data_IF_349586101174
#
_entry.id   IF_349586101174
#
_cell.length_a   1.000
_cell.length_b   1.000
_cell.length_c   1.000
_cell.angle_alpha   90.00
_cell.angle_beta   90.00
_cell.angle_gamma   90.00
#
_symmetry.space_group_name_H-M   'P 1'
#
loop_
_entity.id
_entity.type
_entity.pdbx_description
1 polymer ?
#
# COMPACT_ATOMS: atom_id res chain seq x y z
N UNK A 1 22.26 -19.20 -8.75
CA UNK A 1 21.69 -18.69 -7.49
C UNK A 1 22.09 -17.09 -6.82
N UNK A 2 20.96 -16.20 -7.21
CA UNK A 2 20.67 -15.17 -6.88
C UNK A 2 20.99 -15.15 -5.10
N UNK A 3 21.39 -14.86 -4.42
CA UNK A 3 21.26 -14.91 -3.21
C UNK A 3 20.45 -13.85 -2.83
N UNK A 4 19.13 -14.17 -1.78
CA UNK A 4 18.37 -12.76 -1.61
C UNK A 4 19.57 -11.95 -0.59
N UNK A 5 19.65 -10.83 -1.20
CA UNK A 5 19.83 -10.07 0.20
C UNK A 5 18.73 -9.39 0.77
N UNK A 6 18.74 -10.37 2.62
CA UNK A 6 18.04 -9.87 3.19
C UNK A 6 18.63 -8.46 3.83
N UNK A 7 17.85 -7.14 3.81
CA UNK A 7 17.81 -6.16 3.92
C UNK A 7 18.65 -6.11 5.21
N UNK A 8 19.33 -5.11 5.41
CA UNK A 8 20.03 -4.79 6.48
C UNK A 8 19.06 -3.64 7.23
N UNK A 9 18.51 -3.87 7.78
CA UNK A 9 17.55 -3.44 9.01
C UNK A 9 17.59 -1.84 9.89
N UNK A 10 18.97 -1.67 9.40
CA UNK A 10 19.76 -0.20 9.83
C UNK A 10 18.98 1.07 9.96
N UNK A 11 17.89 0.89 11.29
CA UNK A 11 17.13 2.45 11.76
C UNK A 11 16.68 2.78 10.50
N UNK A 12 16.10 2.32 9.80
CA UNK A 12 15.56 2.71 8.61
C UNK A 12 14.01 3.06 8.82
N UNK A 13 13.35 4.43 9.16
CA UNK A 13 11.93 4.73 9.69
C UNK A 13 11.24 4.78 8.60
N UNK A 14 10.07 4.38 8.77
CA UNK A 14 9.09 4.50 7.57
C UNK A 14 8.40 5.92 7.26
N UNK A 15 8.43 6.25 5.97
CA UNK A 15 7.99 7.70 5.73
C UNK A 15 6.63 7.63 5.92
N UNK A 16 6.28 9.30 6.35
CA UNK A 16 4.72 9.44 6.58
C UNK A 16 3.62 9.40 5.63
N UNK A 17 3.93 9.48 4.49
CA UNK A 17 3.17 8.55 2.83
C UNK A 17 2.93 7.17 3.27
N UNK A 18 3.97 6.39 3.64
CA UNK A 18 3.80 4.67 4.07
C UNK A 18 2.70 4.28 5.00
N UNK A 19 3.14 5.23 6.20
CA UNK A 19 2.18 5.05 6.99
C UNK A 19 1.19 5.65 6.91
N UNK A 20 0.82 6.77 6.10
CA UNK A 20 -0.79 7.45 6.21
C UNK A 20 -1.19 6.10 5.17
N UNK A 21 -0.75 5.70 4.36
CA UNK A 21 -1.41 4.51 3.33
C UNK A 21 -1.75 3.40 4.09
N UNK A 22 -0.83 2.99 5.05
CA UNK A 22 -1.18 1.69 6.21
C UNK A 22 -2.38 2.20 6.72
N UNK A 23 -2.34 3.59 7.81
CA UNK A 23 -3.64 3.80 8.21
C UNK A 23 -4.99 4.08 7.43
N UNK A 24 -4.93 4.72 6.24
CA UNK A 24 -6.21 4.52 5.34
C UNK A 24 -6.54 3.00 4.90
N UNK A 25 -5.48 2.02 5.14
CA UNK A 25 -6.16 0.68 4.82
C UNK A 25 -6.37 0.03 5.98
N UNK A 26 -5.93 0.31 7.01
CA UNK A 26 -6.47 -0.21 8.52
C UNK A 26 -8.02 0.66 8.91
N UNK A 27 -8.46 1.67 7.86
CA UNK A 27 -9.22 2.35 8.18
C UNK A 27 -10.61 2.04 7.38
N UNK A 28 -10.18 1.43 6.35
CA UNK A 28 -11.06 0.43 5.72
C UNK A 28 -11.95 -0.93 5.94
N UNK A 29 -10.84 -1.54 6.44
CA UNK A 29 -11.10 -2.54 7.17
C UNK A 29 -12.23 -2.11 8.42
N UNK A 30 -12.07 -1.19 9.61
CA UNK A 30 -12.24 -0.99 10.04
C UNK A 30 -14.07 -0.51 9.50
N UNK A 31 -14.38 -0.05 8.50
CA UNK A 31 -15.28 -0.03 7.87
C UNK A 31 -16.20 -0.84 7.57
N UNK A 32 -15.08 -2.09 7.04
CA UNK A 32 -15.78 -3.04 6.29
C UNK A 32 -16.56 -4.11 7.32
N UNK A 33 -15.83 -3.85 8.88
CA UNK A 33 -16.50 -4.56 9.82
C UNK A 33 -17.58 -4.03 10.39
N UNK A 34 -17.75 -2.92 10.51
CA UNK A 34 -19.04 -2.11 10.93
C UNK A 34 -19.79 -2.45 9.29
N UNK A 35 -19.68 -1.81 8.64
CA UNK A 35 -20.86 -2.10 7.56
C UNK A 35 -21.57 -3.65 7.24
N UNK A 36 -20.52 -4.58 6.79
CA UNK A 36 -20.95 -6.02 6.45
C UNK A 36 -20.57 -7.02 7.59
N UNK A 37 -19.99 -6.50 8.63
CA UNK A 37 -19.81 -7.48 9.64
C UNK A 37 -18.34 -8.52 9.57
N UNK A 38 -17.67 -8.18 8.31
CA UNK A 38 -16.61 -8.84 7.57
C UNK A 38 -15.23 -8.74 8.63
N UNK A 39 -14.53 -9.76 8.73
CA UNK A 39 -13.27 -9.77 9.58
C UNK A 39 -12.04 -9.41 8.17
N UNK A 40 -11.10 -8.52 8.78
CA UNK A 40 -9.62 -8.13 7.71
C UNK A 40 -9.00 -9.21 7.69
N UNK A 41 -9.43 -10.61 8.05
CA UNK A 41 -8.86 -12.04 7.52
C UNK A 41 -9.84 -12.51 6.27
N UNK A 42 -11.37 -12.10 5.70
CA UNK A 42 -12.15 -12.29 4.56
C UNK A 42 -11.35 -11.71 3.61
N UNK A 43 -11.20 -12.66 2.43
CA UNK A 43 -10.58 -12.59 1.18
C UNK A 43 -11.42 -11.74 0.26
N UNK A 44 -12.62 -11.50 0.92
CA UNK A 44 -14.12 -10.23 0.01
C UNK A 44 -13.29 -8.70 0.96
N UNK A 45 -12.54 -8.64 1.83
CA UNK A 45 -11.84 -7.52 2.25
C UNK A 45 -11.10 -6.69 1.47
N UNK A 46 -9.63 -7.43 1.23
CA UNK A 46 -8.98 -7.52 0.42
C UNK A 46 -9.47 -7.13 -0.91
N UNK A 47 -10.13 -8.14 -1.31
CA UNK A 47 -10.72 -8.25 -2.90
C UNK A 47 -11.21 -6.94 -3.37
N UNK A 48 -12.37 -6.58 -2.55
CA UNK A 48 -12.82 -5.11 -2.32
C UNK A 48 -12.66 -3.90 -2.29
N UNK A 49 -11.04 -3.84 -1.68
CA UNK A 49 -10.00 -2.75 -1.60
C UNK A 49 -9.54 -2.89 -3.01
N UNK A 50 -8.86 -3.79 -3.72
CA UNK A 50 -8.16 -4.15 -4.52
C UNK A 50 -8.97 -3.50 -6.05
N UNK A 51 -10.28 -3.11 -5.80
CA UNK A 51 -11.09 -3.11 -6.72
C UNK A 51 -11.17 -1.29 -6.76
N UNK A 52 -11.90 -1.26 -8.40
CA UNK A 52 -11.04 0.51 -8.42
C UNK A 52 -12.18 1.39 -7.64
N UNK A 53 -13.08 0.78 -6.69
CA UNK A 53 -13.74 2.17 -5.91
C UNK A 53 -13.27 2.23 -4.23
N UNK A 54 -13.28 1.40 -3.74
CA UNK A 54 -12.31 1.34 -2.97
C UNK A 54 -10.59 1.95 -2.96
N UNK A 55 -10.36 1.34 -4.15
CA UNK A 55 -8.52 1.82 -3.94
C UNK A 55 -8.42 3.00 -4.48
N UNK A 56 -9.59 3.41 -5.26
CA UNK A 56 -9.15 5.29 -5.53
C UNK A 56 -9.70 5.82 -4.31
N UNK A 57 -10.56 5.32 -3.93
CA UNK A 57 -10.63 6.24 -2.39
C UNK A 57 -9.70 6.44 -1.65
N UNK A 58 -8.87 5.12 -1.56
CA UNK A 58 -7.67 5.33 -0.32
C UNK A 58 -6.21 5.96 -1.07
N UNK A 59 -5.99 6.09 -2.81
CA UNK A 59 -5.09 7.08 -3.06
C UNK A 59 -5.86 8.26 -3.30
N UNK A 60 -7.17 8.55 -3.58
CA UNK A 60 -7.68 9.58 -3.06
C UNK A 60 -7.41 10.67 -1.54
N UNK A 61 -7.51 9.86 -0.74
CA UNK A 61 -7.63 10.31 0.12
C UNK A 61 -5.80 10.66 0.74
N UNK A 62 -5.21 9.46 0.55
CA UNK A 62 -3.66 9.67 0.38
C UNK A 62 -3.18 10.88 0.09
N UNK A 63 -3.58 11.52 -1.42
CA UNK A 63 -3.08 12.58 -1.90
C UNK A 63 -3.94 14.14 -1.63
N UNK A 64 -5.06 13.87 -1.11
CA UNK A 64 -5.52 15.12 -0.22
C UNK A 64 -4.40 15.15 1.25
N UNK A 65 -3.96 14.12 1.84
CA UNK A 65 -2.93 14.44 3.13
C UNK A 65 -1.84 15.00 2.49
N UNK A 66 -0.96 14.21 1.16
CA UNK A 66 -0.30 14.51 0.77
C UNK A 66 -0.33 15.10 -1.13
N UNK A 67 -0.80 16.38 -1.53
CA UNK A 67 -0.85 17.29 -2.53
C UNK A 67 0.14 17.00 -3.84
N UNK A 68 1.21 17.03 -2.95
CA UNK A 68 2.31 16.46 -4.64
C UNK A 68 3.02 15.22 -4.70
N UNK A 69 2.35 14.50 -4.00
CA UNK A 69 2.64 12.68 -4.10
C UNK A 69 2.01 12.72 -5.61
N UNK A 70 3.03 11.35 -6.27
CA UNK A 70 2.92 11.71 -7.72
C UNK A 70 1.30 10.68 -7.41
N UNK A 71 1.27 10.16 -8.58
CA UNK A 71 -0.03 9.51 -9.31
C UNK A 71 0.42 7.92 -9.08
N UNK A 72 1.76 7.69 -9.75
CA UNK A 72 2.55 6.66 -9.35
C UNK A 72 2.72 5.85 -8.47
N UNK A 73 3.17 6.63 -7.07
CA UNK A 73 3.66 6.74 -6.30
C UNK A 73 2.43 6.19 -4.93
N UNK A 74 1.40 7.05 -5.37
CA UNK A 74 0.12 6.84 -4.86
C UNK A 74 -0.37 5.58 -5.01
N UNK A 75 -1.00 4.77 -6.00
CA UNK A 75 -0.92 3.58 -6.88
C UNK A 75 0.39 2.62 -5.81
N UNK A 76 1.40 3.15 -6.00
CA UNK A 76 2.58 1.90 -5.59
C UNK A 76 2.02 1.44 -4.04
N UNK A 77 1.81 2.62 -3.32
CA UNK A 77 1.30 2.39 -1.35
C UNK A 77 0.06 2.03 -1.59
N UNK A 78 -0.85 2.08 -1.87
CA UNK A 78 -2.37 1.59 -2.01
C UNK A 78 -2.08 -0.35 -2.37
N UNK A 79 -1.34 -0.17 -3.09
CA UNK A 79 -1.57 -1.69 -3.52
C UNK A 79 -0.58 -2.78 -2.13
N UNK A 80 0.28 -2.01 -1.38
CA UNK A 80 0.84 -2.82 -0.35
C UNK A 80 -0.22 -2.87 0.92
N UNK A 81 -0.23 -4.23 1.25
CA UNK A 81 -1.36 -5.23 1.64
C UNK A 81 -1.99 -5.55 0.63
N UNK A 82 -2.17 -5.31 -0.01
CA UNK A 82 -3.35 -5.70 -1.38
C UNK A 82 -2.38 -6.90 -2.17
N UNK A 83 -1.20 -7.47 -2.13
CA UNK A 83 -0.54 -8.35 -2.61
C UNK A 83 -1.00 -9.77 -3.47
N UNK A 84 -1.85 -10.46 -1.88
CA UNK A 84 -2.31 -11.61 -2.10
C UNK A 84 -3.93 -11.51 -2.56
N UNK A 85 -4.30 -10.20 -3.36
CA UNK A 85 -5.59 -10.32 -4.10
C UNK A 85 -5.27 -10.92 -5.48
N UNK A 86 -6.01 -11.83 -6.18
CA UNK A 86 -6.33 -11.87 -7.38
C UNK A 86 -5.97 -10.36 -8.71
N UNK A 87 -6.65 -9.54 -8.22
CA UNK A 87 -6.15 -8.27 -8.85
C UNK A 87 -4.86 -7.60 -9.10
N UNK A 88 -4.42 -8.12 -8.02
CA UNK A 88 -3.05 -7.98 -7.80
C UNK A 88 -1.75 -9.04 -8.54
N UNK A 89 -2.00 -10.12 -8.49
CA UNK A 89 -1.69 -11.18 -9.11
C UNK A 89 -1.65 -11.10 -10.48
N UNK A 90 -2.54 -10.48 -11.07
CA UNK A 90 -2.89 -10.64 -12.55
C UNK A 90 -2.35 -9.67 -13.07
N UNK A 91 -1.53 -8.77 -12.49
CA UNK A 91 -0.89 -7.11 -13.06
C UNK A 91 0.47 -8.14 -13.58
N UNK A 92 0.94 -7.82 -14.72
CA UNK A 92 2.45 -7.91 -15.47
C UNK A 92 3.36 -7.56 -14.52
N UNK A 93 4.32 -8.78 -14.73
CA UNK A 93 5.46 -8.69 -13.25
C UNK A 93 6.25 -7.16 -13.62
N UNK A 94 6.59 -6.83 -14.71
CA UNK A 94 7.17 -5.65 -14.57
C UNK A 94 6.26 -4.07 -13.88
N UNK A 95 4.77 -4.57 -13.96
CA UNK A 95 3.97 -3.82 -13.02
C UNK A 95 3.99 -4.10 -11.46
N UNK A 96 4.28 -5.23 -10.70
CA UNK A 96 4.16 -5.91 -9.83
C UNK A 96 5.58 -5.70 -9.25
N UNK A 97 6.73 -5.42 -9.92
CA UNK A 97 8.13 -5.18 -9.48
C UNK A 97 7.88 -3.79 -9.04
N UNK A 98 7.59 -2.81 -10.12
CA UNK A 98 7.80 -0.99 -10.28
C UNK A 98 6.68 -0.95 -8.31
N UNK A 99 5.29 -1.77 -8.21
CA UNK A 99 4.74 -1.12 -7.07
C UNK A 99 5.94 -1.59 -6.10
N UNK A 100 6.08 -2.77 -5.68
CA UNK A 100 7.07 -3.14 -4.82
C UNK A 100 8.46 -2.41 -4.68
N UNK A 101 9.05 -1.58 -5.56
CA UNK A 101 9.94 -0.86 -5.27
C UNK A 101 10.11 0.11 -5.22
N UNK A 102 8.71 1.09 -6.14
CA UNK A 102 8.36 2.41 -5.24
C UNK A 102 8.11 2.03 -3.83
N UNK A 103 7.15 1.29 -3.59
CA UNK A 103 6.72 1.20 -2.20
C UNK A 103 8.11 1.22 -1.07
N UNK A 104 8.40 0.00 -1.40
CA UNK A 104 9.63 -0.51 -0.66
C UNK A 104 10.47 0.64 -0.60
N UNK A 105 11.03 1.56 -1.11
CA UNK A 105 11.16 2.68 -0.95
C UNK A 105 10.87 3.88 -0.15
N UNK A 106 9.42 4.09 0.28
CA UNK A 106 8.87 4.79 1.36
C UNK A 106 9.12 3.96 2.52
N UNK A 107 8.72 2.66 2.66
CA UNK A 107 8.88 1.99 3.81
C UNK A 107 9.97 1.90 4.34
N UNK A 108 11.46 2.02 3.89
CA UNK A 108 12.84 2.27 4.05
C UNK A 108 13.08 3.47 4.14
N UNK A 109 11.99 4.41 4.07
CA UNK A 109 12.92 5.99 4.29
C UNK A 109 13.54 6.40 3.15
N UNK A 110 13.98 6.19 1.80
CA UNK A 110 14.33 6.35 0.97
C UNK A 110 14.16 7.58 0.06
N UNK A 111 12.77 7.02 -0.15
CA UNK A 111 11.52 8.51 -0.50
C UNK A 111 10.90 9.28 0.11
N UNK A 112 9.78 9.64 -0.10
CA UNK A 112 8.55 10.74 0.35
C UNK A 112 9.32 11.56 1.88
N UNK A 113 8.73 11.77 2.83
CA UNK A 113 8.55 12.77 4.27
C UNK A 113 9.28 11.51 5.32
N UNK A 114 9.94 12.08 6.10
CA UNK A 114 10.54 11.13 7.15
C UNK A 114 9.94 11.28 8.47
N UNK A 115 9.24 10.45 9.05
CA UNK A 115 9.08 10.61 10.57
C UNK A 115 9.90 11.13 11.08
N UNK A 116 9.70 12.02 12.30
CA UNK A 116 10.43 12.89 13.04
C UNK A 116 11.15 11.76 14.87
#
# INVERSE_FOLDING_TARGET
>A
MIQAVKPIYNNRIPNKEYVTATIIHEIIHGYFKIEYGLASSDPWDHGEMAGNDYFNKMKYALKEVFPNLSETDAQALVWIGLQDTDKYKDKPLSEKNAIEYIAMNYRVGLSGTKCN
#
